data_IF_999088534091
#
_entry.id   IF_999088534091
#
_cell.length_a   1.000
_cell.length_b   1.000
_cell.length_c   1.000
_cell.angle_alpha   90.00
_cell.angle_beta   90.00
_cell.angle_gamma   90.00
#
_symmetry.space_group_name_H-M   'P 1'
#
loop_
_entity.id
_entity.type
_entity.pdbx_description
1 polymer ?
#
# COMPACT_ATOMS: atom_id res chain seq x y z
N UNK A 1 -12.40 7.48 5.66
CA UNK A 1 -11.82 6.44 5.52
C UNK A 1 -12.21 4.59 5.16
N UNK A 2 -11.77 4.51 4.01
CA UNK A 2 -12.63 3.20 3.36
C UNK A 2 -10.99 2.45 3.97
N UNK A 3 -11.33 1.34 4.77
CA UNK A 3 -10.15 0.33 4.94
C UNK A 3 -9.53 -0.72 3.85
N UNK A 4 -8.16 -0.85 3.42
CA UNK A 4 -7.70 -1.27 2.52
C UNK A 4 -8.22 -3.06 1.85
N UNK A 5 -9.16 -3.36 2.94
CA UNK A 5 -9.19 -4.86 3.11
C UNK A 5 -11.17 -4.68 2.26
N UNK A 6 -11.45 -3.31 2.74
CA UNK A 6 -13.03 -3.24 1.98
C UNK A 6 -12.72 -3.02 0.84
N UNK A 7 -12.05 -2.69 0.28
CA UNK A 7 -11.92 -2.11 -0.97
C UNK A 7 -11.63 -3.93 -2.09
N UNK A 8 -12.63 -3.37 -3.63
CA UNK A 8 -12.33 -4.48 -4.03
C UNK A 8 -10.77 -4.89 -4.62
N UNK A 9 -10.61 -6.36 -5.08
CA UNK A 9 -9.34 -6.85 -5.75
C UNK A 9 -9.20 -5.55 -7.17
N UNK A 10 -9.66 -5.45 -7.73
CA UNK A 10 -9.48 -4.26 -8.63
C UNK A 10 -8.77 -2.80 -8.25
N UNK A 11 -9.60 -2.18 -7.54
CA UNK A 11 -9.35 -1.09 -6.59
C UNK A 11 -7.57 -0.89 -5.95
N UNK A 12 -7.64 -2.11 -5.19
CA UNK A 12 -6.38 -2.07 -4.52
C UNK A 12 -5.40 -2.57 -5.71
N UNK A 13 -5.46 -3.23 -6.94
CA UNK A 13 -4.60 -3.46 -7.89
C UNK A 13 -4.85 -2.20 -8.81
N UNK A 14 -5.45 -1.16 -9.18
CA UNK A 14 -5.32 0.10 -9.60
C UNK A 14 -4.32 0.82 -8.53
N UNK A 15 -4.61 0.69 -7.48
CA UNK A 15 -4.13 1.63 -6.13
C UNK A 15 -1.97 1.28 -6.24
N UNK A 16 -1.88 -0.14 -6.24
CA UNK A 16 -0.82 -0.26 -6.31
C UNK A 16 0.07 -0.12 -7.78
N UNK A 17 -0.32 -0.34 -8.30
CA UNK A 17 0.12 0.17 -10.30
C UNK A 17 0.39 1.52 -9.87
N UNK A 18 -0.72 2.33 -9.35
CA UNK A 18 -0.49 4.02 -9.55
C UNK A 18 0.49 4.12 -8.52
N UNK A 19 0.90 3.50 -7.70
CA UNK A 19 1.92 4.12 -6.49
C UNK A 19 3.30 3.27 -7.05
N UNK A 20 3.13 2.01 -8.11
CA UNK A 20 4.44 1.81 -7.97
C UNK A 20 4.74 2.54 -9.31
N UNK A 21 4.12 3.71 -10.30
CA UNK A 21 4.60 4.56 -11.14
C UNK A 21 5.20 5.56 -10.41
N UNK A 22 4.90 5.88 -8.95
CA UNK A 22 5.26 7.14 -8.15
C UNK A 22 6.25 6.49 -8.14
N UNK A 23 6.52 5.42 -7.20
CA UNK A 23 7.87 4.91 -6.64
C UNK A 23 8.68 5.12 -7.97
N UNK A 24 8.97 4.48 -9.43
CA UNK A 24 9.59 4.87 -10.07
C UNK A 24 10.65 6.28 -10.40
N UNK A 25 9.58 7.36 -10.14
CA UNK A 25 10.14 8.40 -9.80
C UNK A 25 10.86 8.83 -8.80
N UNK A 26 10.76 8.19 -7.86
CA UNK A 26 11.77 8.38 -6.18
C UNK A 26 13.11 7.15 -6.14
N UNK A 27 13.89 7.50 -5.54
CA UNK A 27 15.63 7.47 -4.84
C UNK A 27 14.92 5.76 -4.32
N UNK A 28 15.57 4.49 -4.64
CA UNK A 28 14.98 3.40 -4.58
C UNK A 28 15.42 3.51 -2.33
N UNK A 29 14.14 3.38 -1.99
CA UNK A 29 14.27 3.34 -0.67
C UNK A 29 14.55 2.24 -0.16
N UNK A 30 15.37 2.06 0.87
CA UNK A 30 16.14 0.42 1.39
C UNK A 30 15.32 -0.62 2.35
N UNK A 31 14.58 0.56 2.87
CA UNK A 31 13.73 -0.38 3.92
C UNK A 31 12.01 -0.66 3.61
N UNK A 32 11.69 -1.88 4.15
CA UNK A 32 10.61 -2.29 3.92
C UNK A 32 9.44 -1.10 4.98
N UNK A 33 9.81 -1.20 5.70
CA UNK A 33 8.93 -0.18 7.11
C UNK A 33 8.78 1.33 5.89
N UNK A 34 9.58 2.05 5.35
CA UNK A 34 10.11 2.98 4.52
C UNK A 34 8.75 3.06 3.96
N UNK A 35 8.94 2.26 2.77
CA UNK A 35 8.15 1.76 2.13
C UNK A 35 6.35 1.73 2.25
N UNK A 36 6.15 0.84 3.27
CA UNK A 36 4.45 0.36 3.70
C UNK A 36 4.57 1.88 4.73
N UNK A 37 5.24 2.86 5.59
CA UNK A 37 5.08 4.30 5.51
C UNK A 37 4.53 5.59 4.31
N UNK A 38 5.33 5.06 3.74
CA UNK A 38 5.07 6.05 2.25
C UNK A 38 4.10 5.73 1.82
N UNK A 39 3.65 3.93 1.52
CA UNK A 39 2.24 3.76 0.96
C UNK A 39 1.22 4.18 1.24
N UNK A 40 1.21 4.14 2.91
CA UNK A 40 0.27 4.20 3.96
C UNK A 40 -0.04 5.92 4.03
N UNK A 41 1.04 7.04 4.04
CA UNK A 41 0.46 8.10 4.01
C UNK A 41 0.06 8.57 2.25
N UNK A 42 0.55 7.44 1.58
CA UNK A 42 0.16 8.38 0.11
C UNK A 42 -1.18 7.63 -0.14
N UNK A 43 -1.74 6.42 0.31
CA UNK A 43 -3.56 5.91 0.61
C UNK A 43 -3.86 6.92 1.44
N UNK A 44 -3.56 7.08 2.80
CA UNK A 44 -4.17 8.42 3.43
C UNK A 44 -4.62 9.61 2.82
N UNK A 45 -4.10 10.00 1.91
CA UNK A 45 -4.28 11.07 1.08
C UNK A 45 -5.33 10.86 -0.02
N UNK A 46 -6.01 9.40 0.20
CA UNK A 46 -6.75 9.01 -0.89
C UNK A 46 -8.12 8.77 0.06
N UNK A 47 -7.85 8.99 1.48
CA UNK A 47 -9.13 8.39 2.45
C UNK A 47 -9.18 7.05 2.33
N UNK A 48 -8.03 6.43 2.05
CA UNK A 48 -7.72 4.71 2.18
C UNK A 48 -6.98 4.38 3.61
N UNK A 49 -6.61 3.88 4.31
CA UNK A 49 -6.37 3.20 5.36
C UNK A 49 -5.43 2.20 5.20
N UNK A 50 -4.10 1.94 5.19
CA UNK A 50 -3.13 1.23 4.85
C UNK A 50 -1.96 0.81 5.87
N UNK A 51 -1.93 0.06 6.69
CA UNK A 51 -1.18 -0.27 7.59
C UNK A 51 0.17 -1.64 7.24
N UNK A 52 0.93 -1.87 8.04
CA UNK A 52 1.84 -3.05 8.11
C UNK A 52 1.02 -4.21 8.24
N UNK A 53 0.33 -4.29 9.17
CA UNK A 53 -0.52 -5.72 9.43
C UNK A 53 -1.64 -6.31 8.14
N UNK A 54 -1.88 -5.30 7.25
CA UNK A 54 -2.03 -5.66 5.92
C UNK A 54 -1.48 -6.66 5.22
N UNK A 55 -0.08 -5.68 5.03
CA UNK A 55 1.70 -6.57 4.38
C UNK A 55 1.55 -8.10 4.90
N UNK A 56 1.11 -8.06 6.74
CA UNK A 56 1.82 -9.34 6.74
C UNK A 56 0.77 -10.60 7.19
N UNK A 57 -0.48 -9.79 6.49
CA UNK A 57 -1.46 -11.50 6.56
C UNK A 57 -1.27 -11.94 5.38
N UNK A 58 -0.76 -11.44 4.51
CA UNK A 58 -0.46 -12.47 3.01
C UNK A 58 0.17 -13.88 3.36
N UNK A 59 1.01 -13.73 4.45
CA UNK A 59 1.84 -15.21 4.88
C UNK A 59 1.23 -16.15 5.08
N UNK A 60 0.10 -15.82 6.00
CA UNK A 60 -0.36 -16.89 6.56
C UNK A 60 -1.56 -17.61 5.96
N UNK A 61 -0.87 -18.84 5.13
CA UNK A 61 -1.72 -19.61 4.44
C UNK A 61 -0.89 -21.01 3.80
N UNK A 62 -0.84 -21.55 4.95
CA UNK A 62 -1.20 -23.15 4.66
C UNK A 62 -0.48 -23.91 6.13
#
# INVERSE_FOLDING_TARGET
MREWKDLSKDEQLQLRLAYQAHLDSLPPTCDLTDKVAAFADWLARRDVAFSLEDVSRKTAGN
#
